data_IF_458218455273
#
_entry.id   IF_458218455273
#
_cell.length_a   1.000
_cell.length_b   1.000
_cell.length_c   1.000
_cell.angle_alpha   90.00
_cell.angle_beta   90.00
_cell.angle_gamma   90.00
#
_symmetry.space_group_name_H-M   'P 1'
#
loop_
_entity.id
_entity.type
_entity.pdbx_description
1 polymer ?
#
# COMPACT_ATOMS: atom_id res chain seq x y z
N UNK A 1 14.76 19.95 -18.40
CA UNK A 1 15.61 19.91 -16.60
C UNK A 1 14.53 19.57 -15.43
N UNK A 2 14.95 19.07 -14.61
CA UNK A 2 13.83 18.83 -13.24
C UNK A 2 14.37 19.98 -12.63
N UNK A 3 13.01 20.79 -12.30
CA UNK A 3 13.05 21.79 -11.02
C UNK A 3 13.66 20.97 -9.69
N UNK A 4 14.48 21.32 -9.44
CA UNK A 4 14.85 20.19 -7.96
C UNK A 4 13.93 20.67 -6.90
N UNK A 5 13.05 21.63 -6.93
CA UNK A 5 12.34 22.39 -5.78
C UNK A 5 11.20 21.76 -5.80
N UNK A 6 10.60 21.03 -7.21
CA UNK A 6 9.24 20.67 -7.12
C UNK A 6 8.62 19.91 -5.49
N UNK A 7 7.60 19.82 -5.28
CA UNK A 7 6.86 19.11 -4.26
C UNK A 7 7.19 17.46 -4.41
N UNK A 8 7.08 17.04 -5.65
CA UNK A 8 7.32 15.76 -5.74
C UNK A 8 8.93 15.26 -5.76
N UNK A 9 9.46 15.80 -5.80
CA UNK A 9 11.08 15.68 -5.87
C UNK A 9 11.09 15.81 -4.25
N UNK A 10 10.91 16.57 -3.72
CA UNK A 10 10.96 16.71 -1.62
C UNK A 10 10.24 15.81 -1.15
N UNK A 11 9.15 15.21 -1.86
CA UNK A 11 8.21 13.85 -1.26
C UNK A 11 9.36 12.50 -1.50
N UNK A 12 9.66 12.22 -2.49
CA UNK A 12 10.47 11.38 -3.08
C UNK A 12 11.94 10.90 -2.33
N UNK A 13 12.41 12.62 -2.13
CA UNK A 13 13.83 12.27 -1.44
C UNK A 13 13.30 12.30 0.19
N UNK A 14 12.47 12.77 0.73
CA UNK A 14 12.08 12.31 2.38
C UNK A 14 11.78 11.21 2.36
N UNK A 15 10.62 9.96 1.48
CA UNK A 15 9.99 8.80 1.35
C UNK A 15 11.34 8.22 1.60
N UNK A 16 12.21 8.37 0.50
CA UNK A 16 13.70 7.35 0.58
C UNK A 16 14.67 8.05 1.06
N UNK A 17 14.71 8.69 2.37
CA UNK A 17 15.44 9.36 3.17
C UNK A 17 15.02 8.52 4.37
N UNK A 18 13.90 8.16 5.31
CA UNK A 18 13.22 7.97 6.23
C UNK A 18 12.50 6.45 5.85
N UNK A 19 12.74 5.59 4.39
CA UNK A 19 12.73 4.47 4.74
C UNK A 19 11.29 3.79 4.28
N UNK A 20 10.08 4.96 4.26
CA UNK A 20 8.74 5.06 4.21
C UNK A 20 8.11 4.82 2.91
N UNK A 21 7.21 4.05 2.75
CA UNK A 21 6.47 3.88 1.60
C UNK A 21 5.27 4.42 1.18
N UNK A 22 4.87 5.02 -0.01
CA UNK A 22 3.44 5.49 -0.17
C UNK A 22 2.43 4.74 -1.11
N UNK A 23 1.29 5.02 -0.88
CA UNK A 23 0.01 4.81 -1.68
C UNK A 23 -1.35 5.52 -1.84
N UNK A 24 -2.07 5.72 -3.15
CA UNK A 24 -2.99 6.40 -3.06
C UNK A 24 -3.97 5.67 -3.53
N UNK A 25 -5.13 6.28 -2.76
CA UNK A 25 -6.65 6.13 -3.17
C UNK A 25 -7.22 6.93 -4.55
N UNK A 26 -7.57 7.27 -5.74
CA UNK A 26 -8.13 8.10 -6.42
C UNK A 26 -9.28 8.19 -7.31
N UNK A 27 -10.25 9.02 -6.97
CA UNK A 27 -11.47 8.65 -7.48
C UNK A 27 -11.54 10.34 -8.65
N UNK A 28 -11.72 11.18 -8.06
CA UNK A 28 -11.43 12.56 -8.94
C UNK A 28 -10.65 13.30 -9.72
N UNK A 29 -9.52 12.64 -9.25
CA UNK A 29 -8.36 13.31 -9.60
C UNK A 29 -7.81 12.20 -10.65
N UNK A 30 -8.76 11.11 -10.48
CA UNK A 30 -8.34 10.10 -11.68
C UNK A 30 -6.68 9.12 -12.59
N UNK A 31 -6.17 9.95 -11.26
CA UNK A 31 -4.51 9.01 -11.38
C UNK A 31 -3.53 9.91 -11.34
N UNK A 32 -3.86 11.55 -11.53
CA UNK A 32 -3.01 12.46 -11.80
C UNK A 32 -1.73 12.86 -10.35
N UNK A 33 -2.41 12.31 -9.25
CA UNK A 33 -1.39 11.95 -8.59
C UNK A 33 0.26 11.38 -8.82
N UNK A 34 -0.84 9.87 -8.75
CA UNK A 34 0.23 8.77 -8.96
C UNK A 34 1.20 9.57 -10.43
N UNK A 35 0.33 9.63 -11.21
CA UNK A 35 0.94 10.03 -12.22
C UNK A 35 2.68 11.29 -12.65
N UNK A 36 2.12 11.95 -11.31
CA UNK A 36 3.64 13.10 -10.56
C UNK A 36 4.30 12.23 -10.07
N UNK A 37 3.83 11.22 -9.13
CA UNK A 37 5.08 10.83 -8.30
C UNK A 37 5.55 9.53 -9.36
N UNK A 38 4.97 9.26 -10.18
CA UNK A 38 6.30 8.32 -11.10
C UNK A 38 6.79 9.21 -12.01
N UNK A 39 6.22 10.49 -12.39
CA UNK A 39 7.53 11.57 -13.24
C UNK A 39 8.73 11.48 -12.45
N UNK A 40 9.14 11.54 -10.90
CA UNK A 40 10.01 11.49 -10.61
C UNK A 40 10.96 10.12 -10.71
N UNK A 41 11.98 9.84 -11.32
CA UNK A 41 12.73 8.82 -11.60
C UNK A 41 13.22 8.67 -9.81
N UNK A 42 13.29 7.10 -10.09
CA UNK A 42 13.52 6.38 -8.63
C UNK A 42 12.02 5.96 -7.89
N UNK A 43 10.88 6.40 -8.39
CA UNK A 43 9.71 6.57 -7.78
C UNK A 43 9.22 5.49 -7.33
N UNK A 44 9.94 4.11 -7.97
CA UNK A 44 9.85 2.65 -7.15
C UNK A 44 10.55 2.53 -6.42
N UNK A 45 11.53 2.63 -5.49
CA UNK A 45 11.91 2.70 -4.18
C UNK A 45 10.63 3.27 -2.95
N UNK A 46 9.74 3.61 -3.42
CA UNK A 46 8.85 4.31 -2.61
C UNK A 46 7.41 4.18 -2.72
N UNK A 47 6.95 4.53 -3.81
CA UNK A 47 5.76 4.67 -4.07
C UNK A 47 4.90 3.60 -4.85
N UNK A 48 4.27 2.39 -4.15
CA UNK A 48 3.56 0.77 -4.69
C UNK A 48 2.35 0.99 -5.13
N UNK A 49 1.96 2.07 -5.35
CA UNK A 49 0.48 2.25 -6.45
C UNK A 49 -0.27 3.05 -6.15
N UNK A 50 -0.85 3.24 -6.68
CA UNK A 50 -2.10 3.87 -6.98
C UNK A 50 -3.73 2.97 -7.13
N UNK A 51 -4.62 3.37 -6.38
CA UNK A 51 -6.18 2.79 -6.76
C UNK A 51 -7.31 3.66 -7.30
N UNK A 52 -7.09 3.87 -8.68
CA UNK A 52 -8.10 4.79 -9.13
C UNK A 52 -9.31 4.10 -9.22
N UNK A 53 -10.26 4.19 -8.16
CA UNK A 53 -11.70 3.40 -7.88
C UNK A 53 -13.01 4.85 -7.68
N UNK A 54 -12.96 5.34 -9.18
CA UNK A 54 -14.12 6.53 -9.37
C UNK A 54 -15.56 5.53 -8.92
N UNK A 55 -15.67 4.33 -9.68
CA UNK A 55 -17.37 3.73 -8.91
C UNK A 55 -17.37 3.32 -7.71
N UNK A 56 -19.21 3.36 -6.85
CA UNK A 56 -19.32 2.89 -5.73
C UNK A 56 -18.65 1.31 -5.31
N UNK A 57 -18.80 0.63 -6.15
CA UNK A 57 -18.72 -0.77 -6.56
C UNK A 57 -17.12 -1.31 -6.73
N UNK A 58 -16.62 -0.34 -7.07
CA UNK A 58 -14.58 -0.20 -7.04
C UNK A 58 -14.26 -0.09 -5.78
N UNK A 59 -14.70 1.70 -4.97
CA UNK A 59 -14.03 1.54 -3.86
C UNK A 59 -14.54 0.41 -2.94
N UNK A 60 -15.76 -0.19 -2.94
CA UNK A 60 -15.86 -1.48 -1.96
C UNK A 60 -15.09 -2.55 -2.44
N UNK A 61 -14.56 -2.87 -3.59
CA UNK A 61 -13.93 -4.01 -3.92
C UNK A 61 -12.39 -4.04 -3.72
N UNK A 62 -11.82 -3.32 -4.15
CA UNK A 62 -10.91 -2.52 -4.53
C UNK A 62 -10.16 -2.06 -2.90
N UNK A 63 -10.97 -1.37 -2.22
CA UNK A 63 -10.77 -0.92 -0.96
C UNK A 63 -11.32 -1.17 0.78
N UNK A 64 -12.27 -2.13 -0.09
CA UNK A 64 -12.71 -2.34 1.31
C UNK A 64 -13.93 -1.26 1.83
N UNK A 65 -14.30 0.07 1.15
CA UNK A 65 -15.44 0.86 1.87
C UNK A 65 -16.39 -0.19 1.75
N UNK A 66 -16.90 0.58 3.18
CA UNK A 66 -17.78 -0.51 3.44
C UNK A 66 -19.17 0.24 2.72
N UNK A 67 -20.43 -0.79 1.96
CA UNK A 67 -21.82 -0.48 1.35
C UNK A 67 -22.47 0.32 2.20
N UNK A 68 -22.98 0.30 3.63
CA UNK A 68 -23.46 1.18 4.60
C UNK A 68 -23.03 2.65 4.41
N UNK A 69 -21.36 2.65 4.63
CA UNK A 69 -21.46 4.05 4.59
C UNK A 69 -20.90 4.56 3.30
N UNK A 70 -21.07 3.82 2.06
CA UNK A 70 -21.25 4.70 0.88
C UNK A 70 -22.97 4.90 0.56
N UNK A 71 -23.55 4.25 1.23
CA UNK A 71 -25.17 4.48 1.10
C UNK A 71 -25.55 5.38 1.85
N UNK A 72 -24.92 5.69 3.22
CA UNK A 72 -25.82 6.84 3.97
C UNK A 72 -24.95 8.14 3.81
N UNK A 73 -23.64 7.74 3.51
CA UNK A 73 -22.90 9.49 3.39
C UNK A 73 -22.57 9.67 2.07
N UNK A 74 -22.37 9.11 0.97
CA UNK A 74 -22.38 9.05 -0.24
C UNK A 74 -20.83 8.94 -0.64
N UNK A 75 -20.27 8.76 -1.82
CA UNK A 75 -19.07 8.80 -2.28
C UNK A 75 -18.42 9.53 -1.72
N UNK A 76 -18.30 11.05 -1.65
CA UNK A 76 -17.68 12.32 -1.14
C UNK A 76 -18.09 12.51 -0.20
N UNK A 77 -17.10 11.92 0.99
CA UNK A 77 -17.34 12.16 2.15
C UNK A 77 -16.00 12.00 2.82
N UNK A 78 -16.30 12.66 3.89
CA UNK A 78 -15.28 12.47 5.26
C UNK A 78 -14.68 10.92 5.69
N UNK A 79 -15.59 10.31 5.83
CA UNK A 79 -16.12 8.67 6.27
C UNK A 79 -15.57 7.79 5.14
N UNK A 80 -15.39 7.80 3.74
CA UNK A 80 -15.59 7.17 2.90
C UNK A 80 -13.79 7.34 1.88
N UNK A 81 -13.61 8.26 2.12
CA UNK A 81 -11.87 9.49 2.23
C UNK A 81 -11.00 8.37 3.34
N UNK A 82 -11.65 8.74 4.22
CA UNK A 82 -10.91 7.51 5.49
C UNK A 82 -10.59 6.09 5.15
N UNK A 83 -11.75 5.47 5.28
CA UNK A 83 -12.21 4.14 4.45
C UNK A 83 -10.98 4.01 3.32
N UNK A 84 -10.83 4.80 1.84
CA UNK A 84 -10.12 4.65 1.08
C UNK A 84 -8.58 4.82 1.14
N UNK A 85 -8.44 5.80 1.87
CA UNK A 85 -6.89 5.65 2.47
C UNK A 85 -6.78 4.71 3.54
N UNK A 86 -7.13 4.44 4.01
CA UNK A 86 -6.90 2.95 4.83
C UNK A 86 -6.76 1.98 4.03
N UNK A 87 -7.56 1.74 3.39
CA UNK A 87 -7.94 0.87 2.14
C UNK A 87 -6.66 0.10 1.07
N UNK A 88 -6.20 1.41 0.77
CA UNK A 88 -5.06 1.40 0.13
C UNK A 88 -3.76 1.42 1.00
N UNK A 89 -3.67 1.82 1.71
CA UNK A 89 -2.55 1.33 2.97
C UNK A 89 -2.41 -0.22 3.06
N UNK A 90 -3.83 -0.84 3.26
CA UNK A 90 -3.68 -2.24 3.47
C UNK A 90 -3.54 -2.92 2.18
N UNK A 91 -4.15 -2.54 0.61
CA UNK A 91 -3.94 -3.81 -0.14
C UNK A 91 -2.74 -2.92 -1.35
N UNK A 92 -1.81 -2.05 -0.63
CA UNK A 92 -0.52 -1.81 -0.98
C UNK A 92 0.45 -2.46 -0.35
N UNK A 93 -0.15 -2.42 0.70
CA UNK A 93 0.79 -3.00 2.29
C UNK A 93 2.02 -1.31 2.73
N UNK A 94 2.02 -0.42 1.95
CA UNK A 94 2.49 0.87 2.32
C UNK A 94 2.13 1.67 3.69
N UNK A 95 3.56 2.09 3.81
CA UNK A 95 3.52 3.27 4.81
C UNK A 95 2.68 4.05 5.43
N UNK A 96 2.36 4.99 4.37
CA UNK A 96 1.53 5.79 4.27
C UNK A 96 0.38 5.43 2.71
N UNK A 97 -0.67 6.14 3.63
CA UNK A 97 -1.59 6.02 2.17
C UNK A 97 -2.24 7.72 2.16
N UNK A 98 -2.80 8.21 1.20
CA UNK A 98 -3.39 9.45 1.27
C UNK A 98 -4.88 9.07 -0.49
N UNK A 99 -6.19 9.30 0.07
CA UNK A 99 -6.96 9.19 -0.79
C UNK A 99 -7.60 11.03 -1.00
N UNK A 100 -8.49 11.05 -2.24
CA UNK A 100 -9.07 11.69 -2.65
C UNK A 100 -10.44 11.41 -3.11
N UNK A 101 -11.58 11.97 -2.98
CA UNK A 101 -12.49 11.37 -3.60
C UNK A 101 -13.60 13.12 -3.32
N UNK A 102 -14.06 13.60 -4.17
CA UNK A 102 -14.57 14.61 -4.95
C UNK A 102 -15.50 15.08 -5.64
N UNK A 103 -16.34 15.85 -6.05
CA UNK A 103 -17.06 16.37 -7.04
C UNK A 103 -16.53 17.12 -8.24
N UNK A 104 -15.87 16.95 -8.88
CA UNK A 104 -15.02 18.08 -10.14
C UNK A 104 -15.61 18.86 -10.93
N UNK A 105 -16.87 18.25 -10.74
CA UNK A 105 -17.85 19.01 -12.29
C UNK A 105 -17.93 18.37 -13.25
N UNK A 106 -18.69 19.64 -14.13
CA UNK A 106 -19.40 20.55 -13.98
C UNK A 106 -20.82 20.38 -13.39
N UNK A 107 -21.28 19.22 -13.09
CA UNK A 107 -22.76 18.82 -12.72
C UNK A 107 -22.03 17.64 -11.53
N UNK A 108 -22.95 17.05 -11.13
CA UNK A 108 -23.42 15.96 -9.77
C UNK A 108 -22.83 16.86 -8.57
N UNK A 109 -22.99 18.02 -8.35
CA UNK A 109 -23.40 19.12 -7.10
C UNK A 109 -24.03 19.03 -6.85
N UNK A 110 -24.74 19.29 -5.21
CA UNK A 110 -25.84 19.78 -4.56
C UNK A 110 -25.69 20.50 -3.75
N UNK A 111 -26.59 20.80 -3.10
CA UNK A 111 -26.54 22.32 -2.12
C UNK A 111 -25.56 22.10 -0.96
N UNK A 112 -25.53 21.15 -0.52
CA UNK A 112 -24.70 20.17 0.57
C UNK A 112 -23.52 19.80 0.45
N UNK A 113 -23.38 19.38 -1.14
CA UNK A 113 -21.81 18.74 -0.90
C UNK A 113 -21.94 19.54 -3.26
N UNK A 114 -21.16 20.72 -2.79
CA UNK A 114 -21.00 21.66 -4.49
C UNK A 114 -20.39 21.17 -5.27
N UNK A 115 -19.98 21.35 -6.64
CA UNK A 115 -19.55 21.54 -7.35
C UNK A 115 -17.69 21.76 -6.80
N UNK A 116 -16.86 21.45 -6.97
CA UNK A 116 -15.71 21.30 -6.44
C UNK A 116 -14.70 20.98 -5.01
N UNK A 117 -16.13 20.24 -4.18
CA UNK A 117 -16.05 19.82 -2.72
C UNK A 117 -14.76 18.34 -3.17
N UNK A 118 -14.06 18.50 -2.42
CA UNK A 118 -13.24 17.50 -1.87
C UNK A 118 -13.08 17.28 -0.81
N UNK A 119 -13.04 15.50 -0.11
CA UNK A 119 -12.25 15.31 0.96
C UNK A 119 -11.04 14.29 0.21
N UNK A 120 -9.68 14.44 1.40
CA UNK A 120 -8.96 14.06 1.60
C UNK A 120 -8.68 13.08 2.50
N UNK A 121 -7.87 12.62 2.81
CA UNK A 121 -7.39 12.07 4.04
C UNK A 121 -5.93 10.97 3.89
N UNK A 122 -5.32 11.08 4.59
CA UNK A 122 -4.18 10.43 5.07
C UNK A 122 -4.30 9.74 6.37
N UNK A 123 -3.90 8.53 6.16
CA UNK A 123 -3.87 7.22 7.02
C UNK A 123 -2.34 6.84 6.64
N UNK A 124 -1.73 6.62 8.32
CA UNK A 124 -0.29 6.14 8.32
C UNK A 124 -0.73 5.39 9.55
N UNK A 125 0.46 4.56 10.23
CA UNK A 125 0.52 4.13 11.59
C UNK A 125 -0.04 4.72 13.10
N UNK A 126 0.40 5.93 12.77
CA UNK A 126 0.33 6.97 14.06
C UNK A 126 -0.39 8.71 13.90
N UNK A 127 -0.98 7.90 12.33
CA UNK A 127 -1.80 9.50 11.53
C UNK A 127 -2.96 9.42 11.14
N UNK A 128 -3.91 9.48 11.55
CA UNK A 128 -5.49 9.51 10.38
C UNK A 128 -5.87 11.08 10.18
N UNK A 129 -5.47 11.82 9.44
CA UNK A 129 -5.42 13.32 9.08
C UNK A 129 -6.55 13.34 7.82
N UNK A 130 -7.42 14.62 8.12
CA UNK A 130 -8.81 14.48 7.41
C UNK A 130 -8.77 15.99 6.63
N UNK A 131 -9.03 16.35 5.23
CA UNK A 131 -9.04 17.43 5.18
C UNK A 131 -10.03 17.70 3.81
N UNK A 132 -10.91 19.30 4.37
CA UNK A 132 -12.02 19.21 3.13
C UNK A 132 -12.01 20.63 2.49
N UNK A 133 -11.80 20.91 1.28
CA UNK A 133 -11.98 21.99 0.56
C UNK A 133 -13.16 21.68 -1.13
N UNK A 134 -13.38 23.01 -1.06
CA UNK A 134 -14.34 23.76 -2.20
C UNK A 134 -13.91 24.46 -2.77
N UNK A 135 -13.12 24.01 -3.46
CA UNK A 135 -12.66 24.62 -5.01
C UNK A 135 -13.91 25.53 -6.04
N UNK A 136 -12.87 26.67 -6.73
CA UNK A 136 -13.98 27.78 -7.72
C UNK A 136 -13.46 27.23 -8.81
N UNK A 137 -12.75 26.23 -9.52
CA UNK A 137 -12.27 26.61 -10.85
C UNK A 137 -13.19 25.26 -11.65
N UNK A 138 -12.84 25.33 -12.95
CA UNK A 138 -13.36 24.44 -13.62
C UNK A 138 -13.22 22.55 -13.50
N UNK A 139 -13.32 21.99 -14.23
CA UNK A 139 -13.23 20.32 -14.08
C UNK A 139 -11.84 20.10 -14.35
N UNK A 140 -11.11 20.28 -14.63
CA UNK A 140 -9.49 20.15 -14.58
C UNK A 140 -9.22 21.12 -13.80
N UNK A 141 -9.06 22.51 -13.56
CA UNK A 141 -8.62 22.72 -12.17
C UNK A 141 -8.75 22.16 -11.46
N UNK A 142 -10.02 22.02 -10.71
CA UNK A 142 -10.61 21.32 -9.40
C UNK A 142 -10.39 19.90 -8.86
N UNK A 143 -9.71 19.19 -10.50
CA UNK A 143 -8.74 18.23 -9.64
C UNK A 143 -7.34 18.14 -9.80
N UNK A 144 -6.73 19.33 -10.49
CA UNK A 144 -5.29 20.10 -10.33
C UNK A 144 -5.10 20.24 -8.96
N UNK A 145 -5.87 21.00 -8.17
CA UNK A 145 -5.96 21.62 -7.29
C UNK A 145 -6.09 20.62 -5.88
N UNK A 146 -7.13 19.39 -6.43
CA UNK A 146 -6.99 18.29 -5.28
C UNK A 146 -5.69 17.23 -5.25
N UNK A 147 -5.33 17.43 -6.30
CA UNK A 147 -3.48 16.39 -6.50
C UNK A 147 -2.83 17.79 -5.84
N UNK A 148 -2.73 18.81 -6.33
CA UNK A 148 -1.71 19.48 -4.90
C UNK A 148 -1.66 19.20 -3.55
N UNK A 149 -3.34 19.43 -3.05
CA UNK A 149 -3.66 19.33 -1.75
C UNK A 149 -3.20 17.85 -1.40
N UNK A 150 -2.98 16.78 -1.87
CA UNK A 150 -2.58 15.69 -1.70
C UNK A 150 -0.88 15.29 -1.38
N UNK A 151 -0.23 16.38 -2.17
CA UNK A 151 0.61 16.33 -2.11
C UNK A 151 1.46 16.82 -0.66
N UNK A 152 0.34 18.17 -0.66
CA UNK A 152 1.33 19.09 0.21
C UNK A 152 0.92 17.86 1.56
N UNK A 153 -0.05 17.40 1.49
CA UNK A 153 -1.05 16.50 2.36
C UNK A 153 0.53 15.45 2.85
N UNK A 154 0.87 14.47 1.95
CA UNK A 154 2.00 14.13 2.16
C UNK A 154 3.30 14.46 2.98
N UNK A 155 3.74 15.88 2.01
CA UNK A 155 4.61 16.76 2.15
C UNK A 155 5.02 16.95 4.12
N UNK A 156 3.52 17.51 4.55
CA UNK A 156 3.37 18.25 5.92
C UNK A 156 3.71 16.83 6.83
N UNK A 157 2.98 15.78 6.44
CA UNK A 157 3.66 14.60 7.40
C UNK A 157 4.89 13.72 7.43
N UNK A 158 5.71 13.93 6.32
CA UNK A 158 6.81 13.55 5.89
C UNK A 158 7.84 14.59 7.11
N UNK A 159 7.21 16.05 6.81
CA UNK A 159 8.47 16.78 7.85
C UNK A 159 8.18 16.92 9.41
N UNK A 160 6.88 16.04 9.34
CA UNK A 160 6.90 15.98 11.13
C UNK A 160 7.63 14.58 11.50
N UNK A 161 7.92 13.77 10.36
CA UNK A 161 8.57 12.74 10.76
C UNK A 161 10.03 12.73 10.38
N UNK A 162 10.75 14.35 10.53
CA UNK A 162 12.10 14.23 10.82
C UNK A 162 11.76 14.28 11.91
N UNK A 163 13.44 13.62 12.52
CA UNK A 163 13.94 13.42 14.10
C UNK A 163 14.14 15.26 13.82
N UNK A 164 13.43 15.55 15.39
CA UNK A 164 13.73 16.91 15.63
C UNK A 164 15.89 16.94 15.65
N UNK A 165 16.42 17.45 14.81
CA UNK A 165 18.03 17.35 15.19
C UNK A 165 18.48 17.80 16.21
N UNK A 166 18.71 17.67 16.43
CA UNK A 166 19.51 17.35 17.71
C UNK A 166 20.83 18.97 17.60
N UNK A 167 20.84 19.87 18.01
CA UNK A 167 22.14 20.61 17.87
C UNK A 167 23.26 19.73 17.93
N UNK A 168 24.42 20.05 17.01
CA UNK A 168 25.34 20.59 16.46
C UNK A 168 26.72 19.93 16.15
N UNK A 169 27.80 20.53 15.71
CA UNK A 169 28.42 20.41 14.03
C UNK A 169 29.72 19.97 14.04
N UNK A 170 29.53 19.80 12.47
CA UNK A 170 31.02 19.09 11.91
C UNK A 170 30.44 17.49 11.29
N UNK A 171 30.81 17.19 10.00
CA UNK A 171 31.89 16.02 9.88
C UNK A 171 31.61 16.38 8.41
N UNK A 172 32.28 15.85 6.84
CA UNK A 172 32.76 16.39 5.55
C UNK A 172 31.77 15.30 4.97
N UNK A 173 30.97 15.78 3.65
CA UNK A 173 30.85 15.37 2.53
C UNK A 173 31.76 14.55 1.70
N UNK A 174 31.48 12.91 1.41
CA UNK A 174 31.97 12.53 0.93
C UNK A 174 30.69 11.25 -0.10
N UNK A 175 30.63 10.85 -0.81
CA UNK A 175 29.67 10.68 -1.54
C UNK A 175 29.13 9.11 -1.28
N UNK A 176 27.53 8.68 -0.93
CA UNK A 176 27.28 7.04 -1.08
C UNK A 176 27.41 7.01 -2.34
N UNK A 177 28.25 5.57 -2.52
CA UNK A 177 28.24 5.12 -3.65
C UNK A 177 26.98 4.37 -3.83
N UNK A 178 26.07 4.51 -5.14
CA UNK A 178 25.00 4.44 -5.90
C UNK A 178 25.38 2.92 -6.30
N UNK A 179 24.72 1.91 -4.72
CA UNK A 179 24.93 0.07 -5.12
C UNK A 179 24.03 -0.43 -3.96
N UNK A 180 22.78 -0.33 -4.06
CA UNK A 180 22.01 -0.89 -3.16
C UNK A 180 20.69 -0.57 -3.77
N UNK A 181 19.77 -0.03 -4.51
CA UNK A 181 18.89 0.07 -4.72
C UNK A 181 18.00 -1.06 -6.35
N UNK A 182 18.11 -1.92 -6.40
CA UNK A 182 17.50 -2.92 -7.59
C UNK A 182 17.16 -4.60 -7.25
N UNK A 183 15.60 -4.52 -6.70
CA UNK A 183 15.23 -5.93 -7.03
C UNK A 183 13.99 -5.64 -6.04
N UNK A 184 13.23 -5.19 -6.25
CA UNK A 184 11.77 -5.77 -6.28
C UNK A 184 10.52 -4.69 -7.30
N UNK A 185 10.27 -5.32 -8.35
CA UNK A 185 9.11 -5.06 -9.30
C UNK A 185 8.82 -6.52 -9.65
N UNK A 186 8.02 -6.99 -9.14
CA UNK A 186 6.75 -8.27 -10.26
C UNK A 186 6.04 -9.03 -8.96
N UNK A 187 4.34 -9.09 -8.48
CA UNK A 187 3.54 -8.77 -9.85
C UNK A 187 2.16 -9.38 -8.73
N UNK A 188 1.34 -8.09 -9.09
CA UNK A 188 0.06 -8.97 -9.40
C UNK A 188 -0.91 -9.73 -9.10
N UNK A 189 -2.12 -9.04 -8.63
CA UNK A 189 -3.53 -10.15 -8.63
C UNK A 189 -3.29 -10.98 -6.92
N UNK A 190 -4.05 -10.41 -5.85
CA UNK A 190 -4.48 -10.93 -5.17
C UNK A 190 -6.24 -10.91 -5.75
N UNK A 191 -6.66 -11.67 -6.55
CA UNK A 191 -8.13 -11.67 -6.39
C UNK A 191 -8.32 -12.50 -5.98
N UNK A 192 -9.40 -12.77 -5.01
CA UNK A 192 -10.09 -13.50 -4.40
C UNK A 192 -9.34 -15.10 -4.01
N UNK A 193 -8.05 -14.69 -2.89
CA UNK A 193 -7.86 -16.34 -2.18
C UNK A 193 -8.43 -16.66 -1.64
N UNK A 194 -9.48 -16.99 -1.72
CA UNK A 194 -10.79 -18.11 -0.85
C UNK A 194 -9.86 -19.10 -0.89
N UNK A 195 -9.04 -19.99 0.43
CA UNK A 195 -8.83 -20.72 0.60
C UNK A 195 -9.46 -22.27 -0.27
N UNK A 196 -8.31 -23.23 -0.74
CA UNK A 196 -8.56 -24.49 -1.40
C UNK A 196 -9.39 -24.94 -0.48
N UNK A 197 -10.49 -26.11 -0.64
CA UNK A 197 -11.08 -27.20 0.33
C UNK A 197 -10.38 -27.96 0.91
N UNK A 198 -10.83 -27.77 2.13
CA UNK A 198 -9.61 -28.50 3.20
C UNK A 198 -9.36 -30.18 2.76
N UNK A 199 -8.13 -30.25 2.17
CA UNK A 199 -8.14 -31.63 1.87
C UNK A 199 -6.35 -31.70 0.65
N UNK A 200 -5.45 -31.42 0.72
CA UNK A 200 -4.47 -31.86 1.93
C UNK A 200 -3.58 -30.85 1.60
N UNK A 201 -3.21 -30.33 2.82
CA UNK A 201 -1.99 -29.54 3.38
C UNK A 201 -0.63 -30.52 2.92
N UNK A 202 0.29 -30.06 2.08
CA UNK A 202 1.48 -30.23 1.53
C UNK A 202 2.44 -30.10 2.63
N UNK A 203 3.30 -31.71 3.45
CA UNK A 203 4.33 -30.90 4.24
C UNK A 203 5.41 -30.27 3.36
N UNK A 204 5.99 -29.56 3.52
CA UNK A 204 6.83 -28.65 3.44
C UNK A 204 8.63 -28.39 4.49
N UNK A 205 9.43 -29.11 3.53
CA UNK A 205 10.61 -28.28 4.58
C UNK A 205 10.81 -27.20 4.45
N UNK A 206 11.14 -25.89 5.29
CA UNK A 206 10.96 -24.63 5.67
C UNK A 206 12.50 -24.20 6.52
N UNK A 207 13.26 -23.56 5.70
CA UNK A 207 14.28 -22.79 6.17
C UNK A 207 13.44 -21.61 6.59
N UNK A 208 13.61 -21.17 8.49
CA UNK A 208 12.89 -20.22 8.39
C UNK A 208 14.25 -19.47 9.44
N UNK A 209 14.29 -17.83 9.82
CA UNK A 209 14.88 -17.26 10.49
C UNK A 209 13.75 -16.92 11.28
N UNK A 210 14.34 -16.98 12.98
CA UNK A 210 12.92 -16.54 14.27
C UNK A 210 13.74 -14.79 14.77
N UNK A 211 13.04 -14.47 14.85
CA UNK A 211 12.87 -12.51 15.22
C UNK A 211 13.12 -12.85 16.26
N UNK A 212 13.87 -11.80 16.99
CA UNK A 212 13.77 -11.69 19.07
C UNK A 212 12.33 -11.89 19.38
N UNK A 213 11.79 -11.47 19.11
CA UNK A 213 9.70 -11.53 19.66
C UNK A 213 9.61 -12.77 19.44
N UNK A 214 10.50 -13.61 18.62
CA UNK A 214 9.60 -15.00 18.54
C UNK A 214 9.12 -15.49 17.01
N UNK A 215 8.97 -14.26 16.68
CA UNK A 215 8.09 -14.59 15.22
C UNK A 215 9.03 -15.17 14.18
N UNK A 216 7.99 -16.15 13.37
CA UNK A 216 8.66 -16.70 12.03
C UNK A 216 9.09 -16.46 10.87
N UNK A 217 10.03 -16.57 9.78
CA UNK A 217 10.05 -15.49 8.76
C UNK A 217 11.10 -16.73 8.07
N UNK A 218 10.12 -17.35 6.89
CA UNK A 218 10.40 -17.95 6.14
C UNK A 218 11.33 -17.60 4.89
N UNK A 219 12.48 -18.17 4.62
CA UNK A 219 13.76 -17.80 3.95
C UNK A 219 13.43 -18.77 2.48
N UNK A 220 13.54 -19.68 2.54
CA UNK A 220 13.46 -20.78 1.75
C UNK A 220 12.10 -21.93 2.20
N UNK A 221 11.62 -22.49 1.41
CA UNK A 221 10.78 -24.23 1.49
C UNK A 221 10.52 -24.62 0.10
N UNK A 222 10.44 -26.46 0.81
CA UNK A 222 10.53 -27.41 -0.35
C UNK A 222 8.73 -27.34 -1.07
N UNK A 223 7.99 -27.38 -2.02
CA UNK A 223 6.74 -27.79 -2.08
C UNK A 223 7.06 -28.52 -3.87
N UNK A 224 6.18 -29.94 -3.72
CA UNK A 224 6.46 -30.85 -4.83
C UNK A 224 7.50 -31.09 -5.59
N UNK A 225 8.71 -31.31 -4.68
CA UNK A 225 9.97 -31.70 -5.09
C UNK A 225 10.75 -30.55 -5.42
N UNK A 226 10.36 -29.58 -5.65
CA UNK A 226 11.07 -27.99 -6.06
C UNK A 226 11.59 -27.44 -4.62
N UNK A 227 12.53 -26.79 -4.62
CA UNK A 227 12.76 -25.91 -4.18
C UNK A 227 12.52 -23.99 -3.76
N UNK A 228 11.46 -23.53 -3.61
CA UNK A 228 11.04 -21.95 -3.43
C UNK A 228 12.26 -21.54 -2.45
N UNK A 229 12.47 -20.22 -3.44
CA UNK A 229 13.21 -18.65 -2.00
C UNK A 229 12.13 -18.00 -2.35
N UNK A 230 11.97 -17.32 -0.70
CA UNK A 230 11.01 -16.52 -0.35
C UNK A 230 11.63 -15.10 -0.65
N UNK A 231 11.10 -14.48 -2.03
CA UNK A 231 11.10 -12.92 -1.97
C UNK A 231 10.10 -12.05 -1.58
N UNK A 232 9.52 -11.92 -1.15
CA UNK A 232 8.04 -11.30 0.09
C UNK A 232 7.58 -12.03 0.95
N UNK A 233 7.09 -11.75 2.42
CA UNK A 233 5.88 -12.14 2.72
C UNK A 233 4.87 -11.12 3.22
N UNK A 234 3.62 -11.40 3.01
CA UNK A 234 2.62 -10.74 2.86
C UNK A 234 1.60 -10.79 3.90
N UNK A 235 0.39 -10.93 4.24
CA UNK A 235 -0.24 -11.26 5.32
C UNK A 235 -0.09 -12.39 6.47
N UNK A 236 -0.01 -12.02 7.73
CA UNK A 236 0.07 -13.38 8.64
C UNK A 236 -1.08 -12.91 9.63
N UNK A 237 -1.55 -14.39 10.13
CA UNK A 237 -2.82 -14.46 11.15
C UNK A 237 -2.18 -15.70 11.74
N UNK A 238 -3.31 -15.99 13.04
CA UNK A 238 -3.18 -17.34 13.99
C UNK A 238 -4.23 -17.63 13.77
N UNK A 239 -4.47 -19.35 13.22
CA UNK A 239 -5.69 -19.97 12.87
C UNK A 239 -5.85 -21.42 14.40
N UNK A 240 -6.61 -20.79 15.06
CA UNK A 240 -7.22 -22.23 15.95
C UNK A 240 -7.99 -23.76 14.95
N UNK A 241 -7.40 -24.80 15.07
CA UNK A 241 -7.60 -26.03 14.79
C UNK A 241 -7.73 -26.92 15.67
N UNK A 242 -8.29 -27.85 15.58
CA UNK A 242 -9.09 -28.96 16.18
C UNK A 242 -7.36 -30.03 16.55
N UNK A 243 -6.46 -29.40 15.91
CA UNK A 243 -5.15 -30.45 16.33
C UNK A 243 -4.04 -29.11 16.69
N UNK A 244 -4.50 -27.95 16.76
CA UNK A 244 -3.88 -27.11 17.72
C UNK A 244 -3.22 -25.38 16.82
N UNK A 245 -2.79 -25.18 17.11
CA UNK A 245 -2.76 -23.53 16.87
C UNK A 245 -1.33 -23.17 15.71
N UNK A 246 -2.11 -22.58 14.40
CA UNK A 246 -1.02 -22.43 13.28
C UNK A 246 -0.97 -21.41 13.07
N UNK A 247 0.64 -20.86 12.92
CA UNK A 247 0.78 -19.49 12.10
C UNK A 247 0.94 -19.57 10.79
N UNK A 248 -0.08 -18.62 10.26
CA UNK A 248 -0.37 -18.61 8.76
C UNK A 248 0.62 -17.38 8.17
N UNK A 249 1.45 -17.39 7.01
CA UNK A 249 2.30 -16.41 6.71
C UNK A 249 2.13 -16.49 4.52
N UNK A 250 1.73 -15.23 4.52
CA UNK A 250 1.44 -15.90 2.75
C UNK A 250 3.23 -15.30 2.28
N UNK A 251 3.49 -15.97 1.36
CA UNK A 251 4.38 -15.66 0.93
C UNK A 251 4.90 -15.52 -0.30
N UNK A 252 6.07 -15.16 -1.29
CA UNK A 252 6.02 -15.00 -2.49
C UNK A 252 7.42 -15.42 -3.49
N UNK A 253 7.38 -16.01 -3.95
CA UNK A 253 8.97 -16.32 -4.91
C UNK A 253 8.83 -15.83 -5.96
N UNK A 254 10.45 -15.66 -6.41
CA UNK A 254 11.06 -14.63 -7.37
C UNK A 254 10.24 -14.78 -8.82
N UNK A 255 9.47 -16.17 -8.93
CA UNK A 255 8.79 -16.19 -10.10
C UNK A 255 7.44 -15.77 -10.25
N UNK A 256 6.92 -14.86 -9.16
CA UNK A 256 5.56 -14.38 -8.63
C UNK A 256 4.62 -14.89 -8.27
N UNK A 257 4.93 -16.60 -7.94
CA UNK A 257 4.10 -17.25 -7.33
C UNK A 257 3.84 -17.18 -5.67
N UNK A 258 2.37 -17.08 -5.37
CA UNK A 258 2.18 -16.62 -4.01
C UNK A 258 1.92 -18.34 -3.62
N UNK A 259 2.09 -18.33 -1.93
CA UNK A 259 2.11 -19.70 -1.35
C UNK A 259 1.82 -19.53 0.23
N UNK A 260 0.75 -19.80 0.90
CA UNK A 260 0.24 -19.53 1.85
C UNK A 260 1.51 -21.13 2.77
N UNK A 261 1.44 -20.64 3.50
CA UNK A 261 2.71 -21.58 4.32
C UNK A 261 2.04 -21.37 6.06
N UNK A 262 1.65 -22.81 6.78
CA UNK A 262 1.54 -22.61 7.62
C UNK A 262 2.47 -23.78 8.58
N UNK A 263 2.62 -23.14 9.84
CA UNK A 263 3.53 -23.56 10.89
C UNK A 263 2.94 -23.45 11.75
N UNK A 264 3.39 -24.97 13.21
CA UNK A 264 2.92 -25.60 14.14
C UNK A 264 4.02 -25.49 14.88
N UNK A 265 3.98 -24.34 15.98
CA UNK A 265 5.18 -24.33 17.00
C UNK A 265 5.51 -25.80 18.26
N UNK A 266 4.94 -26.00 18.23
CA UNK A 266 4.22 -27.08 19.39
C UNK A 266 5.10 -28.64 18.81
N UNK A 267 4.85 -28.98 17.30
CA UNK A 267 5.24 -29.76 16.75
C UNK A 267 6.51 -29.66 15.92
N UNK A 268 6.67 -28.63 15.90
CA UNK A 268 7.78 -27.50 14.60
C UNK A 268 7.19 -28.45 13.32
N UNK A 269 6.12 -28.02 12.87
CA UNK A 269 5.33 -29.02 11.74
C UNK A 269 5.16 -27.87 10.88
N UNK A 270 5.57 -27.68 9.50
CA UNK A 270 5.26 -26.89 8.22
C UNK A 270 4.53 -27.29 6.98
N UNK A 271 3.73 -27.24 6.74
CA UNK A 271 2.76 -27.16 5.35
C UNK A 271 2.48 -26.19 4.30
N UNK A 272 2.67 -26.15 3.05
CA UNK A 272 1.89 -25.96 2.14
C UNK A 272 0.30 -26.03 1.79
N UNK A 273 -0.36 -25.06 2.71
CA UNK A 273 -1.88 -24.99 2.59
C UNK A 273 -2.66 -24.24 1.31
N UNK A 274 -1.89 -23.28 0.43
CA UNK A 274 -2.13 -22.91 -0.54
C UNK A 274 -1.25 -22.51 -1.27
N UNK A 275 -1.10 -22.25 -2.75
CA UNK A 275 -0.53 -22.16 -3.77
C UNK A 275 -0.74 -21.51 -5.16
N UNK A 276 -0.62 -20.06 -5.75
CA UNK A 276 -1.42 -19.69 -6.64
C UNK A 276 -0.36 -18.96 -7.62
N UNK A 277 -0.03 -19.53 -8.31
CA UNK A 277 1.03 -19.75 -9.51
C UNK A 277 0.55 -18.82 -10.57
N UNK A 278 1.91 -18.03 -11.05
CA UNK A 278 1.70 -17.29 -12.11
C UNK A 278 1.75 -17.89 -12.95
N UNK A 279 1.04 -17.40 -13.77
CA UNK A 279 1.11 -18.33 -15.48
C UNK A 279 2.65 -17.93 -16.15
N UNK A 280 3.45 -19.15 -16.57
CA UNK A 280 4.11 -18.94 -16.86
C UNK A 280 3.68 -19.54 -18.74
N UNK A 281 3.83 -18.29 -19.33
CA UNK A 281 3.83 -18.23 -20.52
C UNK A 281 5.05 -19.43 -21.54
N UNK A 282 4.30 -20.54 -22.38
CA UNK A 282 5.01 -21.40 -22.73
C UNK A 282 6.01 -20.92 -24.04
#
# INVERSE_FOLDING_TARGET
MMNADTIEVKIGALLTTLGLTVALAESCTGGQIGDRLTDIPGSSAYFLGSAVTYAYSAKEHVLGVEHNTLLSKGAVSAEVARQMAQGARRAFGADIAVSVTGIAGPGGGTPDKPVGLAHLHLSAPDAEWAERHVWHADRVGNKRLSADAALAMILRYLEQQRPQRAADPGMPTEPLDAAAASARQTAAHSGDLRPPAAGAWTPAAVDAWRSPDAQVHPRAFSWRGEMHVVTATGRRWVERADDGIWHCVLVQTALGDTFELRYQPDSNRWVVSGAWLCPRLA
#
